data_IF_196289246892
#
_entry.id   IF_196289246892
#
_cell.length_a   1.000
_cell.length_b   1.000
_cell.length_c   1.000
_cell.angle_alpha   90.00
_cell.angle_beta   90.00
_cell.angle_gamma   90.00
#
_symmetry.space_group_name_H-M   'P 1'
#
loop_
_entity.id
_entity.type
_entity.pdbx_description
1 polymer ?
#
# COMPACT_ATOMS: atom_id res chain seq x y z
N UNK A 1 -0.46 -18.48 -6.54
CA UNK A 1 -1.07 -17.63 -5.02
C UNK A 1 -1.28 -15.71 -5.46
N UNK A 2 -1.25 -15.48 -6.60
CA UNK A 2 -1.30 -13.63 -7.05
C UNK A 2 0.24 -12.99 -6.37
N UNK A 3 1.20 -13.47 -5.47
CA UNK A 3 1.53 -12.55 -4.96
C UNK A 3 2.77 -12.59 -6.25
N UNK A 4 3.62 -11.44 -6.30
CA UNK A 4 4.39 -11.16 -7.20
C UNK A 4 6.39 -11.18 -6.85
N UNK A 5 7.36 -12.10 -7.24
CA UNK A 5 8.39 -12.23 -7.07
C UNK A 5 9.48 -11.48 -7.50
N UNK A 6 9.97 -11.01 -7.02
CA UNK A 6 11.23 -9.75 -7.46
C UNK A 6 12.05 -10.11 -8.86
N UNK A 7 12.10 -11.35 -8.77
CA UNK A 7 13.06 -11.79 -10.12
C UNK A 7 12.24 -13.33 -9.91
N UNK A 8 12.58 -14.07 -11.46
CA UNK A 8 12.34 -15.70 -11.66
C UNK A 8 13.48 -16.30 -10.96
N UNK A 9 15.04 -15.54 -11.05
CA UNK A 9 16.01 -16.28 -10.34
C UNK A 9 16.29 -16.17 -9.06
N UNK A 10 16.06 -14.99 -8.66
CA UNK A 10 15.89 -15.71 -6.90
C UNK A 10 14.86 -16.25 -6.43
N UNK A 11 15.48 -17.54 -5.95
CA UNK A 11 14.36 -18.67 -5.18
C UNK A 11 13.47 -17.95 -4.04
N UNK A 12 13.68 -16.59 -3.61
CA UNK A 12 12.77 -16.65 -3.00
C UNK A 12 10.57 -16.14 -3.61
N UNK A 13 9.72 -16.29 -2.59
CA UNK A 13 8.37 -16.45 -2.12
C UNK A 13 8.02 -15.21 -2.76
N UNK A 14 6.49 -14.46 -3.25
CA UNK A 14 5.71 -13.92 -2.95
C UNK A 14 6.53 -12.36 -2.35
N UNK A 15 6.56 -11.11 -2.45
CA UNK A 15 6.68 -10.32 -2.11
C UNK A 15 5.70 -9.07 -1.59
N UNK A 16 5.07 -8.89 0.09
CA UNK A 16 3.41 -8.00 0.00
C UNK A 16 4.23 -6.64 -1.02
N UNK A 17 5.12 -6.27 -1.09
CA UNK A 17 5.59 -5.08 -1.01
C UNK A 17 5.77 -4.39 -2.68
N UNK A 18 5.74 -5.46 -2.98
CA UNK A 18 6.13 -5.68 -4.95
C UNK A 18 4.57 -6.00 -5.28
N UNK A 19 3.95 -6.81 -4.46
CA UNK A 19 2.51 -7.17 -5.13
C UNK A 19 1.43 -6.34 -4.90
N UNK A 20 1.68 -5.62 -3.96
CA UNK A 20 1.03 -4.12 -4.19
C UNK A 20 1.67 -3.26 -4.86
N UNK A 21 2.90 -2.69 -5.33
CA UNK A 21 3.24 -1.85 -6.60
C UNK A 21 2.72 -2.66 -7.82
N UNK A 22 3.06 -4.14 -8.18
CA UNK A 22 2.41 -4.55 -9.25
C UNK A 22 1.13 -4.11 -9.82
N UNK A 23 -0.10 -4.72 -8.44
CA UNK A 23 -1.53 -3.90 -8.50
C UNK A 23 -1.85 -2.75 -8.77
N UNK A 24 -1.20 -1.68 -8.42
CA UNK A 24 -0.97 -0.17 -8.41
C UNK A 24 -0.91 0.11 -10.08
N UNK A 25 0.07 -0.83 -10.47
CA UNK A 25 0.68 -0.47 -11.87
C UNK A 25 -0.27 -1.43 -13.19
N UNK A 26 -1.63 -2.19 -12.60
CA UNK A 26 -2.01 -3.07 -13.25
C UNK A 26 -3.39 -2.25 -13.22
N UNK A 27 -4.02 -1.39 -12.19
CA UNK A 27 -5.24 -0.40 -12.31
C UNK A 27 -4.58 0.92 -12.81
N UNK A 28 -3.17 1.18 -12.73
CA UNK A 28 -2.90 2.33 -13.82
C UNK A 28 -3.21 2.27 -15.25
N UNK A 29 -3.01 1.00 -15.61
CA UNK A 29 -3.09 0.58 -17.00
C UNK A 29 -4.57 0.35 -17.43
N UNK A 30 -5.55 0.58 -16.54
CA UNK A 30 -6.48 0.39 -16.63
C UNK A 30 -7.21 -1.61 -16.53
N UNK A 31 -6.47 -2.43 -16.30
CA UNK A 31 -6.04 -3.60 -16.32
C UNK A 31 -7.28 -3.84 -14.68
N UNK A 32 -8.24 -3.92 -14.60
CA UNK A 32 -9.10 -3.75 -12.98
C UNK A 32 -9.61 -5.67 -13.43
N UNK A 33 -10.24 -5.93 -13.87
CA UNK A 33 -10.91 -6.95 -14.50
C UNK A 33 -9.58 -8.49 -14.75
N UNK A 34 -8.68 -8.39 -15.13
CA UNK A 34 -7.52 -9.41 -15.19
C UNK A 34 -7.85 -10.35 -14.50
N UNK A 35 -7.69 -11.60 -15.08
CA UNK A 35 -7.45 -12.85 -13.98
C UNK A 35 -6.26 -12.63 -13.11
N UNK A 36 -5.04 -11.62 -13.59
CA UNK A 36 -4.00 -11.30 -12.70
C UNK A 36 -4.02 -10.69 -11.80
N UNK A 37 -4.84 -9.47 -11.94
CA UNK A 37 -5.16 -8.35 -11.11
C UNK A 37 -6.57 -8.50 -9.90
N UNK A 38 -7.16 -9.79 -10.28
CA UNK A 38 -7.94 -10.02 -9.61
C UNK A 38 -7.56 -11.35 -8.27
N UNK A 39 -6.18 -12.10 -8.69
CA UNK A 39 -5.28 -12.72 -7.47
C UNK A 39 -4.49 -11.99 -7.13
N UNK A 40 -3.95 -10.90 -7.65
CA UNK A 40 -3.09 -9.86 -6.89
C UNK A 40 -3.85 -9.03 -5.75
N UNK A 41 -4.88 -8.67 -6.61
CA UNK A 41 -6.03 -7.85 -5.00
C UNK A 41 -5.94 -9.09 -4.24
N UNK A 42 -6.73 -10.29 -4.42
CA UNK A 42 -6.69 -11.30 -3.42
C UNK A 42 -5.21 -10.86 -2.42
N UNK A 43 -4.27 -11.65 -2.91
CA UNK A 43 -3.21 -12.20 -1.98
C UNK A 43 -2.78 -10.57 -1.52
N UNK A 44 -2.36 -9.26 -2.17
CA UNK A 44 -2.18 -8.21 -1.22
C UNK A 44 -3.31 -7.96 -0.16
N UNK A 45 -4.84 -8.05 -0.34
CA UNK A 45 -5.46 -7.69 0.59
C UNK A 45 -5.46 -8.63 1.45
N UNK A 46 -4.83 -9.90 1.77
CA UNK A 46 -4.49 -11.05 2.60
C UNK A 46 -3.29 -10.23 3.30
N UNK A 47 -2.15 -9.66 2.36
CA UNK A 47 -1.17 -9.51 3.21
C UNK A 47 -1.51 -8.07 4.32
N UNK A 48 -2.71 -7.30 3.63
CA UNK A 48 -2.41 -5.91 4.06
C UNK A 48 -3.74 -5.90 4.73
N UNK A 49 -4.28 -6.85 5.02
CA UNK A 49 -5.71 -6.73 6.01
C UNK A 49 -4.72 -6.81 7.42
N UNK A 50 -5.47 -5.60 8.22
CA UNK A 50 -5.05 -5.32 9.50
C UNK A 50 -5.42 -6.83 10.85
N UNK A 51 -4.67 -6.88 11.47
CA UNK A 51 -5.21 -7.80 12.65
C UNK A 51 -5.31 -7.27 13.88
N UNK A 52 -6.51 -6.90 14.89
CA UNK A 52 -6.43 -6.27 15.72
C UNK A 52 -5.80 -4.48 15.47
N UNK A 53 -6.21 -4.14 14.57
CA UNK A 53 -5.76 -2.60 14.04
C UNK A 53 -4.37 -2.36 13.76
N UNK A 54 -3.36 -3.69 13.76
CA UNK A 54 -2.43 -3.50 13.24
C UNK A 54 -1.64 -4.52 11.70
N UNK A 55 -0.55 -4.24 11.50
CA UNK A 55 -0.11 -4.84 9.82
C UNK A 55 1.10 -5.68 10.55
N UNK A 56 1.44 -6.32 9.60
CA UNK A 56 3.01 -7.30 10.09
C UNK A 56 3.96 -6.40 8.93
N UNK A 57 4.51 -5.97 10.21
CA UNK A 57 5.82 -5.39 9.75
C UNK A 57 6.83 -6.12 8.83
N UNK A 58 7.40 -5.74 7.72
CA UNK A 58 7.62 -6.28 6.28
C UNK A 58 9.32 -5.89 6.66
N UNK A 59 9.64 -4.52 7.01
CA UNK A 59 10.25 -3.85 6.91
C UNK A 59 10.76 -2.97 5.04
N UNK A 60 9.98 -2.56 5.06
CA UNK A 60 8.72 -1.98 3.33
C UNK A 60 7.59 -1.45 3.93
N UNK A 61 7.64 -0.79 4.78
CA UNK A 61 5.90 -0.69 5.17
C UNK A 61 5.89 0.75 4.31
N UNK A 62 6.50 1.72 4.21
CA UNK A 62 6.08 2.99 3.53
C UNK A 62 6.06 2.60 2.52
N UNK A 63 7.12 2.00 1.70
CA UNK A 63 7.02 1.68 0.24
C UNK A 63 5.38 0.93 -0.60
N UNK A 64 4.89 -0.14 0.87
CA UNK A 64 3.97 -1.38 0.42
C UNK A 64 2.84 -0.42 0.78
N UNK A 65 2.56 0.43 1.68
CA UNK A 65 1.15 1.07 2.07
C UNK A 65 1.25 2.38 1.23
N UNK A 66 1.83 2.35 0.44
CA UNK A 66 1.65 3.49 -0.33
C UNK A 66 1.10 2.57 -1.77
N UNK A 67 1.40 1.44 -2.25
CA UNK A 67 1.23 1.21 -3.25
C UNK A 67 -0.42 0.59 -3.00
N UNK A 68 -0.32 -0.27 -1.78
CA UNK A 68 -1.61 -0.62 -1.18
C UNK A 68 -2.83 -0.05 -1.02
N UNK A 69 -2.85 1.70 -0.93
CA UNK A 69 -3.50 2.50 -0.31
C UNK A 69 -4.07 2.68 -1.97
N UNK A 70 -3.35 2.98 -2.80
CA UNK A 70 -3.51 3.54 -4.25
C UNK A 70 -4.33 2.44 -4.77
N UNK A 71 -4.09 0.95 -4.72
CA UNK A 71 -4.86 -0.24 -5.63
C UNK A 71 -5.75 -0.57 -4.19
N UNK A 72 -6.10 -0.72 -3.36
CA UNK A 72 -7.09 -0.75 -2.48
C UNK A 72 -8.35 0.48 -2.76
N UNK A 73 -7.75 1.92 -2.90
CA UNK A 73 -8.99 3.13 -3.19
C UNK A 73 -9.65 2.68 -4.30
N UNK A 74 -8.45 1.93 -5.48
CA UNK A 74 -8.98 1.95 -6.78
C UNK A 74 -10.07 0.61 -6.85
N UNK A 75 -9.47 -0.26 -5.99
CA UNK A 75 -10.43 -1.15 -6.18
C UNK A 75 -12.39 -1.33 -5.34
N UNK A 76 -12.20 -0.10 -4.79
CA UNK A 76 -13.81 0.49 -4.27
C UNK A 76 -13.51 0.36 -2.32
N UNK A 77 -15.03 0.78 -2.14
CA UNK A 77 -14.64 1.15 -0.95
C UNK A 77 -15.17 0.15 0.31
N UNK A 78 -15.77 -1.37 -0.41
CA UNK A 78 -14.75 -1.92 0.64
C UNK A 78 -13.77 -2.54 0.76
N UNK A 79 -12.45 -2.48 -0.07
CA UNK A 79 -11.13 -2.73 0.38
C UNK A 79 -10.55 -1.62 1.18
N UNK A 80 -10.83 -0.14 0.20
CA UNK A 80 -10.67 1.02 0.97
C UNK A 80 -11.00 0.88 2.41
N UNK A 81 -12.31 0.54 2.69
CA UNK A 81 -12.52 1.01 4.37
C UNK A 81 -12.30 0.06 5.35
N UNK A 82 -11.88 -0.96 5.00
CA UNK A 82 -11.63 -2.29 5.55
C UNK A 82 -10.16 -2.17 5.93
N UNK A 83 -9.13 -1.18 5.07
CA UNK A 83 -7.76 -1.16 5.32
C UNK A 83 -7.45 0.57 6.24
N UNK A 84 -8.02 1.37 5.16
CA UNK A 84 -7.28 2.27 5.56
C UNK A 84 -7.78 2.89 6.87
N UNK A 85 -8.52 3.07 8.00
CA UNK A 85 -8.77 3.29 9.36
C UNK A 85 -7.33 2.64 10.02
N UNK A 86 -6.60 1.70 10.06
CA UNK A 86 -5.46 0.95 10.41
C UNK A 86 -4.21 1.16 9.98
N UNK A 87 -4.24 1.70 8.29
CA UNK A 87 -3.16 2.25 7.95
C UNK A 87 -3.02 3.72 8.30
N UNK A 88 -4.09 4.24 8.38
CA UNK A 88 -4.07 5.75 8.55
C UNK A 88 -3.40 5.88 10.63
N UNK A 89 -3.80 5.45 11.11
CA UNK A 89 -3.20 4.96 12.87
C UNK A 89 -1.83 4.30 12.87
N UNK A 90 -1.33 3.33 11.86
CA UNK A 90 -0.05 3.26 12.00
C UNK A 90 0.84 4.37 11.49
N UNK A 91 0.53 5.34 10.61
CA UNK A 91 1.12 6.62 10.04
C UNK A 91 1.15 7.46 11.35
N UNK A 92 0.21 7.47 11.82
CA UNK A 92 -0.29 8.78 12.72
C UNK A 92 0.92 8.47 14.15
N UNK A 93 0.63 7.48 14.22
CA UNK A 93 1.89 6.50 15.66
C UNK A 93 3.09 6.62 15.30
N UNK A 94 3.63 6.48 14.08
CA UNK A 94 5.15 6.57 13.76
C UNK A 94 5.71 8.38 13.49
N UNK A 95 4.67 8.77 13.06
CA UNK A 95 5.32 10.46 13.03
C UNK A 95 5.79 11.02 14.16
N UNK A 96 7.27 11.66 14.09
CA UNK A 96 7.77 12.31 14.96
C UNK A 96 7.17 13.29 15.24
N UNK A 97 7.37 13.52 17.04
CA UNK A 97 6.58 14.52 17.25
C UNK A 97 7.04 16.12 17.42
N UNK A 98 7.95 15.76 16.91
CA UNK A 98 9.63 17.24 17.48
C UNK A 98 9.04 18.19 16.19
N UNK A 99 9.03 17.04 14.57
CA UNK A 99 9.00 17.77 13.41
C UNK A 99 7.58 17.73 12.29
N UNK A 100 6.85 16.51 13.14
CA UNK A 100 6.20 15.94 12.30
C UNK A 100 6.37 15.00 11.10
N UNK A 101 8.08 15.21 11.07
CA UNK A 101 8.35 13.75 10.01
C UNK A 101 8.45 12.31 10.08
N UNK A 102 8.06 11.58 9.12
CA UNK A 102 8.47 10.33 9.09
C UNK A 102 9.98 9.80 7.97
N UNK A 103 10.82 8.66 9.13
CA UNK A 103 12.07 7.95 8.72
C UNK A 103 11.48 7.43 7.29
N UNK A 104 10.23 6.76 7.13
CA UNK A 104 10.00 5.54 6.08
C UNK A 104 10.77 4.81 6.73
N UNK A 105 11.06 3.87 5.64
CA UNK A 105 11.64 2.31 5.89
C UNK A 105 13.58 2.46 6.24
N UNK A 106 13.59 3.53 6.92
CA UNK A 106 14.76 3.73 7.13
C UNK A 106 15.43 4.77 6.10
N UNK A 107 14.96 4.92 4.83
CA UNK A 107 15.35 5.91 3.82
C UNK A 107 15.90 7.47 3.99
N UNK A 108 15.11 8.13 4.77
CA UNK A 108 15.02 9.55 5.55
C UNK A 108 13.84 10.26 5.08
N UNK A 109 13.46 11.25 6.13
CA UNK A 109 12.46 12.18 6.33
C UNK A 109 11.62 12.57 4.93
N UNK A 110 12.85 12.72 4.18
CA UNK A 110 11.87 13.32 2.34
C UNK A 110 11.14 12.37 2.24
N UNK A 111 11.26 11.09 1.87
CA UNK A 111 11.15 10.04 1.62
C UNK A 111 9.83 9.38 2.40
N UNK A 112 9.97 9.34 3.90
CA UNK A 112 9.12 9.01 4.44
C UNK A 112 7.80 10.05 4.60
N UNK A 113 7.98 11.07 4.64
CA UNK A 113 6.88 12.34 4.58
C UNK A 113 6.27 12.26 3.36
N UNK A 114 7.09 12.19 2.22
CA UNK A 114 5.96 12.21 1.23
C UNK A 114 5.08 11.03 1.38
N UNK A 115 5.43 9.76 1.25
CA UNK A 115 4.72 8.86 1.43
C UNK A 115 3.47 8.87 2.59
N UNK A 116 3.84 9.19 3.38
CA UNK A 116 3.14 9.20 4.74
C UNK A 116 1.48 10.11 3.86
N UNK A 117 2.20 11.61 3.52
CA UNK A 117 0.94 12.75 3.54
C UNK A 117 0.35 12.49 2.29
N UNK A 118 0.94 11.63 1.34
CA UNK A 118 0.07 11.51 0.19
C UNK A 118 -0.74 10.22 0.80
N UNK A 119 -0.41 9.06 1.53
CA UNK A 119 -1.41 7.99 1.56
C UNK A 119 -2.34 8.28 2.42
N UNK A 120 -2.27 9.38 3.35
CA UNK A 120 -3.12 10.31 4.61
C UNK A 120 -4.33 10.87 4.17
N UNK A 121 -3.43 11.53 2.99
CA UNK A 121 -4.32 12.78 1.97
C UNK A 121 -5.45 11.99 0.85
N UNK A 122 -5.12 10.59 0.78
CA UNK A 122 -6.00 9.77 -0.47
C UNK A 122 -7.76 10.38 -0.46
N UNK A 123 -8.41 10.06 0.83
CA UNK A 123 -9.52 10.45 1.18
C UNK A 123 -10.38 11.75 0.70
N UNK A 124 -9.43 12.86 0.46
CA UNK A 124 -9.58 13.74 0.02
C UNK A 124 -9.95 14.06 -1.73
N UNK A 125 -9.31 12.86 -2.34
CA UNK A 125 -9.11 12.95 -3.54
C UNK A 125 -8.97 14.46 -4.40
N UNK A 126 -8.01 15.29 -3.98
CA UNK A 126 -7.31 15.88 -5.01
C UNK A 126 -6.70 15.78 -6.12
N UNK A 127 -5.96 14.00 -6.27
CA UNK A 127 -4.95 14.23 -7.51
C UNK A 127 -6.70 13.49 -8.55
N UNK A 128 -6.09 13.60 -9.69
CA UNK A 128 -6.94 13.27 -11.13
C UNK A 128 -6.85 11.73 -10.81
N UNK A 129 -6.36 11.01 -10.75
CA UNK A 129 -6.49 9.62 -10.18
C UNK A 129 -6.77 8.82 -9.34
N UNK A 130 -7.71 10.12 -8.71
CA UNK A 130 -8.08 9.16 -7.57
C UNK A 130 -9.72 9.93 -7.71
N UNK A 131 -9.83 10.46 -8.55
CA UNK A 131 -11.68 10.41 -9.28
C UNK A 131 -11.95 9.05 -9.33
N UNK A 132 -12.81 8.39 -9.06
CA UNK A 132 -13.65 7.19 -9.22
C UNK A 132 -15.25 7.40 -9.71
#
# INVERSE_FOLDING_TARGET
>A
EGGIVYSLGSGGGSRPAISAGALAAMYNAGEYNSEMSEKCLEYVGKQYKPNNGSFVNTGHDFYGHFYASQAFYQAGDEHFDEYFPAARDMFLKSQKKEDGAWDGDGIGPIYGTAVACITLQLPYKFLPIYQR
#
